data_IF_922371828770
#
_entry.id   IF_922371828770
#
_cell.length_a   1.000
_cell.length_b   1.000
_cell.length_c   1.000
_cell.angle_alpha   90.00
_cell.angle_beta   90.00
_cell.angle_gamma   90.00
#
_symmetry.space_group_name_H-M   'P 1'
#
loop_
_entity.id
_entity.type
_entity.pdbx_description
1 polymer ?
#
# COMPACT_ATOMS: atom_id res chain seq x y z
N UNK A 1 -16.89 23.19 26.42
CA UNK A 1 -15.50 22.48 26.82
C UNK A 1 -15.49 21.42 25.46
N UNK A 2 -14.05 22.45 24.95
CA UNK A 2 -13.18 21.97 23.60
C UNK A 2 -12.09 20.53 24.14
N UNK A 3 -12.61 20.02 23.53
CA UNK A 3 -11.81 18.89 23.32
C UNK A 3 -10.50 18.86 22.48
N UNK A 4 -9.58 19.37 22.91
CA UNK A 4 -8.47 19.67 22.34
C UNK A 4 -7.68 18.24 22.23
N UNK A 5 -7.96 17.92 20.84
CA UNK A 5 -7.36 16.48 20.46
C UNK A 5 -5.93 16.34 20.26
N UNK A 6 -5.32 16.36 21.82
CA UNK A 6 -3.24 15.80 21.36
C UNK A 6 -2.67 15.61 20.81
N UNK A 7 -2.16 16.17 19.33
CA UNK A 7 -1.62 15.13 18.43
C UNK A 7 -0.36 14.81 19.04
N UNK A 8 -0.02 13.26 19.54
CA UNK A 8 0.60 11.99 19.63
C UNK A 8 2.10 12.93 19.49
N UNK A 9 3.44 13.24 19.85
CA UNK A 9 4.26 13.90 19.36
C UNK A 9 4.87 12.50 18.46
N UNK A 10 5.44 12.99 17.31
CA UNK A 10 5.86 12.41 16.83
C UNK A 10 6.74 10.97 17.15
N UNK A 11 7.64 11.51 18.10
CA UNK A 11 8.80 10.52 18.98
C UNK A 11 7.84 9.42 19.30
N UNK A 12 6.85 9.49 19.56
CA UNK A 12 5.64 8.22 20.44
C UNK A 12 5.53 7.21 19.28
N UNK A 13 5.72 7.86 17.98
CA UNK A 13 4.69 6.61 16.69
C UNK A 13 5.62 5.33 16.43
N UNK A 14 6.18 4.95 17.06
CA UNK A 14 6.82 3.38 16.89
C UNK A 14 7.87 4.14 15.40
N UNK A 15 8.58 4.88 15.13
CA UNK A 15 9.25 4.84 14.40
C UNK A 15 10.24 4.10 14.40
N UNK A 16 11.14 3.02 13.69
CA UNK A 16 12.14 2.19 13.70
C UNK A 16 13.13 3.41 13.70
N UNK A 17 14.49 3.36 14.29
CA UNK A 17 15.52 4.38 14.28
C UNK A 17 16.08 3.74 13.51
N UNK A 18 16.51 2.74 12.70
CA UNK A 18 16.92 2.65 11.07
C UNK A 18 16.11 1.57 10.25
N UNK A 19 16.13 1.61 8.82
CA UNK A 19 15.05 1.22 8.51
C UNK A 19 15.17 0.50 7.08
N UNK A 20 15.41 -0.82 6.71
CA UNK A 20 15.41 -0.92 5.40
C UNK A 20 13.94 -1.00 4.21
N UNK A 21 13.97 -0.36 3.51
CA UNK A 21 12.25 -0.08 2.80
C UNK A 21 12.92 -0.82 1.11
N UNK A 22 12.20 -2.21 1.25
CA UNK A 22 12.27 -2.62 -0.01
C UNK A 22 10.93 -2.07 -0.79
N UNK A 23 11.15 -1.89 -2.37
CA UNK A 23 10.12 -1.13 -2.73
C UNK A 23 9.82 0.48 -2.65
N UNK A 24 11.51 1.38 -2.14
CA UNK A 24 11.13 2.56 -1.29
C UNK A 24 11.16 3.30 -2.42
N UNK A 25 11.16 3.64 -3.37
CA UNK A 25 11.03 4.21 -4.86
C UNK A 25 9.84 4.24 -5.45
N UNK A 26 9.04 3.17 -4.69
CA UNK A 26 7.23 3.28 -5.35
C UNK A 26 6.66 4.19 -4.62
N UNK A 27 5.24 4.42 -4.46
CA UNK A 27 4.08 5.09 -3.97
C UNK A 27 3.99 5.25 -2.35
N UNK A 28 4.07 3.98 -1.43
CA UNK A 28 3.48 3.95 -0.57
C UNK A 28 5.23 3.81 0.53
N UNK A 29 6.30 3.27 -0.52
CA UNK A 29 7.57 3.44 0.08
C UNK A 29 8.38 4.54 0.00
N UNK A 30 8.10 5.76 -0.79
CA UNK A 30 8.55 7.06 -1.09
C UNK A 30 8.00 8.11 0.32
N UNK A 31 6.79 7.45 0.49
CA UNK A 31 6.09 8.26 1.69
C UNK A 31 6.44 8.00 3.30
N UNK A 32 6.76 6.22 3.50
CA UNK A 32 8.35 5.88 4.25
C UNK A 32 9.28 6.61 4.42
N UNK A 33 9.66 6.87 3.15
CA UNK A 33 11.07 7.70 2.88
C UNK A 33 11.24 8.87 3.80
N UNK A 34 10.44 9.34 3.61
CA UNK A 34 9.41 11.53 3.52
C UNK A 34 9.32 11.06 5.32
N UNK A 35 8.31 10.05 6.04
CA UNK A 35 7.86 10.10 7.46
C UNK A 35 9.06 9.61 8.65
N UNK A 36 10.06 8.61 7.43
CA UNK A 36 11.66 8.40 8.76
C UNK A 36 12.57 9.25 8.74
N UNK A 37 13.05 9.99 7.54
CA UNK A 37 13.48 11.17 7.49
C UNK A 37 13.49 12.28 7.98
N UNK A 38 12.31 12.57 8.36
CA UNK A 38 11.66 13.85 8.82
C UNK A 38 11.99 13.34 10.77
N UNK A 39 11.94 12.74 10.91
CA UNK A 39 12.22 12.33 12.36
C UNK A 39 13.72 11.91 12.31
N UNK A 40 14.03 13.04 13.41
CA UNK A 40 15.49 13.51 13.78
C UNK A 40 16.43 12.38 14.77
N UNK A 41 15.01 11.13 15.35
CA UNK A 41 15.71 9.91 16.06
C UNK A 41 16.21 8.76 14.96
N UNK A 42 15.66 8.88 13.55
CA UNK A 42 16.00 8.19 12.82
C UNK A 42 17.60 8.93 12.11
N UNK A 43 18.16 7.45 12.45
CA UNK A 43 19.60 6.94 12.19
C UNK A 43 20.09 6.59 10.60
N UNK A 44 19.66 5.57 10.06
CA UNK A 44 19.43 5.49 8.68
C UNK A 44 18.32 4.89 8.03
N UNK A 45 18.41 5.12 6.62
CA UNK A 45 17.56 4.58 5.93
C UNK A 45 18.19 4.23 4.82
N UNK A 46 18.10 3.35 4.16
CA UNK A 46 17.84 2.24 2.64
C UNK A 46 17.21 2.66 2.62
N UNK A 47 17.10 2.54 1.11
CA UNK A 47 15.90 2.03 -0.16
C UNK A 47 16.65 1.04 -0.78
N UNK A 48 15.87 -0.06 -1.39
CA UNK A 48 16.24 -1.13 -1.86
C UNK A 48 15.42 -0.98 -3.26
N UNK A 49 15.38 -1.16 -4.50
CA UNK A 49 14.29 -0.87 -5.60
C UNK A 49 14.93 -1.17 -6.80
N UNK A 50 14.41 -2.21 -7.48
CA UNK A 50 14.77 -2.11 -8.99
C UNK A 50 13.89 -1.05 -9.94
N UNK A 51 13.98 -0.14 -9.63
CA UNK A 51 12.97 0.97 -10.39
C UNK A 51 11.98 0.61 -11.56
N UNK A 52 11.41 -1.59 -11.45
CA UNK A 52 10.45 -1.33 -12.49
C UNK A 52 8.89 -0.93 -12.41
N UNK A 53 8.81 -0.01 -11.20
CA UNK A 53 7.60 0.51 -10.96
C UNK A 53 7.97 1.85 -9.95
N UNK A 54 8.83 2.10 -9.03
CA UNK A 54 9.59 2.84 -8.30
C UNK A 54 10.33 3.91 -9.18
N UNK A 55 9.82 5.11 -8.76
CA UNK A 55 10.79 6.36 -9.86
C UNK A 55 11.36 7.00 -8.55
N UNK A 56 13.12 7.41 -8.72
CA UNK A 56 14.09 8.05 -8.30
C UNK A 56 13.42 9.62 -7.92
N UNK A 57 12.45 10.20 -8.33
CA UNK A 57 11.92 11.42 -8.60
C UNK A 57 10.88 11.37 -7.35
N UNK A 58 10.92 10.31 -6.36
CA UNK A 58 9.64 9.98 -5.13
C UNK A 58 10.79 10.25 -4.09
N UNK A 59 11.86 10.48 -3.94
CA UNK A 59 12.84 10.60 -3.02
C UNK A 59 13.81 11.56 -3.05
N UNK A 60 13.73 12.43 -4.25
CA UNK A 60 15.38 13.19 -4.83
C UNK A 60 14.59 14.67 -3.55
N UNK A 61 13.65 14.60 -2.98
CA UNK A 61 13.79 16.09 -1.82
C UNK A 61 15.12 15.04 -0.95
N UNK A 62 15.19 13.98 -0.55
CA UNK A 62 16.12 13.36 0.60
C UNK A 62 17.46 13.10 -0.54
N UNK A 63 17.78 13.30 -1.55
CA UNK A 63 19.33 13.11 -2.31
C UNK A 63 20.34 14.27 -1.79
N UNK A 64 20.02 14.39 -0.89
CA UNK A 64 21.36 15.25 0.15
C UNK A 64 21.34 15.13 1.63
N UNK A 65 20.32 14.07 2.11
CA UNK A 65 20.27 13.82 3.42
C UNK A 65 21.45 12.29 3.60
N UNK A 66 22.12 12.36 4.54
CA UNK A 66 23.46 11.70 4.87
C UNK A 66 22.63 10.45 5.50
N UNK A 67 21.80 10.52 5.81
CA UNK A 67 21.36 9.21 6.61
C UNK A 67 20.78 8.15 5.31
N UNK A 68 20.03 8.53 4.30
CA UNK A 68 19.68 7.99 3.28
C UNK A 68 20.86 7.26 2.28
N UNK A 69 20.50 6.17 1.90
CA UNK A 69 21.10 4.97 1.09
C UNK A 69 20.08 4.73 -0.03
N UNK A 70 20.32 4.87 -1.28
CA UNK A 70 19.70 4.01 -2.18
C UNK A 70 20.31 2.66 -2.98
N UNK A 71 20.13 1.82 -3.31
CA UNK A 71 20.68 0.89 -3.83
C UNK A 71 19.51 0.35 -4.71
N UNK A 72 19.84 0.45 -5.85
CA UNK A 72 18.89 -0.17 -7.21
C UNK A 72 19.65 -1.44 -7.77
N UNK A 73 18.82 -2.57 -7.07
CA UNK A 73 18.95 -3.80 -7.43
C UNK A 73 17.33 -4.53 -7.69
N UNK A 74 17.66 -5.56 -7.78
CA UNK A 74 16.32 -6.44 -7.60
C UNK A 74 16.54 -7.69 -6.49
N UNK A 75 15.15 -7.64 -5.97
CA UNK A 75 15.19 -8.35 -4.22
C UNK A 75 15.69 -10.04 -4.80
N UNK A 76 15.63 -10.64 -5.94
CA UNK A 76 16.48 -11.61 -6.14
C UNK A 76 17.59 -11.99 -6.11
N UNK A 77 18.42 -10.77 -6.07
CA UNK A 77 20.02 -10.76 -5.91
C UNK A 77 20.06 -10.89 -4.10
N UNK A 78 19.92 -12.12 -3.88
CA UNK A 78 19.74 -12.40 -2.17
C UNK A 78 21.14 -11.99 -1.93
N UNK A 79 22.76 -12.28 -2.30
CA UNK A 79 23.86 -11.26 -1.81
C UNK A 79 23.99 -10.16 -1.28
N UNK A 80 23.10 -9.10 -2.32
CA UNK A 80 23.02 -7.40 -2.46
C UNK A 80 22.01 -7.42 -1.40
N UNK A 81 20.52 -7.99 -1.28
CA UNK A 81 19.83 -7.94 -0.71
C UNK A 81 20.66 -8.06 0.97
N UNK A 82 20.71 -9.21 0.91
CA UNK A 82 21.60 -9.82 2.78
C UNK A 82 22.67 -8.73 2.93
N UNK A 83 23.68 -8.14 2.24
CA UNK A 83 24.34 -6.82 2.50
C UNK A 83 23.76 -5.84 2.74
N UNK A 84 22.18 -5.07 2.08
CA UNK A 84 21.76 -4.09 2.24
C UNK A 84 21.23 -4.04 3.69
N UNK A 85 20.87 -5.60 3.96
CA UNK A 85 19.41 -5.42 5.32
C UNK A 85 20.81 -5.51 6.49
N UNK A 86 22.02 -5.30 6.28
CA UNK A 86 23.11 -6.26 7.37
C UNK A 86 22.98 -4.86 8.50
N UNK A 87 22.83 -4.95 9.61
CA UNK A 87 23.28 -3.65 10.49
C UNK A 87 21.54 -2.67 10.89
N UNK A 88 20.71 -3.47 10.11
CA UNK A 88 19.14 -2.56 10.03
C UNK A 88 18.73 -3.80 11.05
N UNK A 89 17.35 -2.44 11.95
CA UNK A 89 16.98 -3.46 13.09
C UNK A 89 15.16 -4.16 12.18
N UNK A 90 15.32 -3.13 11.27
CA UNK A 90 13.58 -3.33 10.85
C UNK A 90 13.69 -3.42 8.86
N UNK A 91 13.16 -4.26 8.45
CA UNK A 91 12.52 -4.31 7.53
C UNK A 91 11.21 -3.98 7.00
N UNK A 92 10.97 -2.69 6.08
CA UNK A 92 9.68 -2.97 5.65
C UNK A 92 9.43 -2.95 4.05
N UNK A 93 8.72 -4.16 3.99
CA UNK A 93 8.75 -4.96 2.77
C UNK A 93 7.16 -4.33 1.82
N UNK A 94 7.45 -3.55 1.04
CA UNK A 94 6.43 -3.17 -0.12
C UNK A 94 6.36 -3.81 -1.46
N UNK A 95 7.73 -4.02 -1.82
CA UNK A 95 8.04 -4.66 -2.96
C UNK A 95 6.80 -5.40 -3.61
N UNK A 96 6.30 -5.48 -4.56
CA UNK A 96 5.54 -6.36 -5.05
C UNK A 96 5.05 -6.16 -7.17
N UNK A 97 4.34 -6.78 -7.76
CA UNK A 97 3.39 -6.27 -8.99
C UNK A 97 2.46 -5.75 -8.97
N UNK A 98 3.11 -4.51 -9.46
CA UNK A 98 1.73 -3.00 -9.12
C UNK A 98 0.36 -3.34 -10.16
N UNK A 99 0.83 -4.40 -11.10
CA UNK A 99 0.08 -4.28 -12.09
C UNK A 99 -0.89 -5.72 -12.35
N UNK A 100 -1.90 -5.82 -11.05
CA UNK A 100 -2.64 -6.69 -11.23
C UNK A 100 -3.13 -7.53 -12.05
N UNK A 101 -3.81 -6.42 -13.33
CA UNK A 101 -4.44 -6.92 -14.69
C UNK A 101 -3.20 -7.87 -15.75
N UNK A 102 -2.19 -7.94 -15.57
CA UNK A 102 -0.94 -8.06 -16.45
C UNK A 102 -1.00 -9.97 -16.04
N UNK A 103 -1.07 -10.29 -15.03
CA UNK A 103 -1.79 -11.75 -13.86
C UNK A 103 -2.36 -12.06 -15.31
N UNK A 104 -3.36 -11.68 -16.06
CA UNK A 104 -4.23 -12.48 -17.20
C UNK A 104 -3.56 -12.85 -17.48
N UNK A 105 -2.26 -12.34 -18.36
CA UNK A 105 -1.78 -13.21 -19.67
C UNK A 105 -0.29 -13.28 -19.45
N UNK A 106 0.17 -12.79 -17.90
CA UNK A 106 1.75 -13.90 -17.52
C UNK A 106 1.13 -13.85 -16.15
N UNK A 107 0.54 -15.24 -15.64
CA UNK A 107 0.41 -15.42 -14.50
C UNK A 107 1.57 -15.78 -13.48
N UNK A 108 2.84 -16.17 -14.13
CA UNK A 108 3.75 -15.95 -13.13
C UNK A 108 4.16 -14.59 -12.45
N UNK A 109 4.10 -13.85 -12.89
CA UNK A 109 4.09 -12.63 -12.65
C UNK A 109 4.12 -12.40 -11.02
N UNK A 110 3.26 -13.19 -10.61
CA UNK A 110 2.78 -12.52 -9.33
C UNK A 110 3.78 -13.57 -8.59
N UNK A 111 3.86 -14.71 -8.90
CA UNK A 111 4.53 -15.79 -8.15
C UNK A 111 6.05 -14.51 -8.09
N UNK A 112 6.68 -14.99 -9.20
CA UNK A 112 7.96 -14.19 -9.32
C UNK A 112 8.02 -13.06 -8.75
N UNK A 113 7.38 -11.83 -8.70
CA UNK A 113 7.18 -10.27 -8.17
C UNK A 113 6.34 -10.54 -6.59
N UNK A 114 6.44 -11.31 -5.93
CA UNK A 114 5.35 -11.82 -4.71
C UNK A 114 6.04 -12.56 -4.25
N UNK A 115 5.44 -13.67 -4.36
CA UNK A 115 6.06 -15.37 -3.34
C UNK A 115 7.61 -15.23 -3.37
N UNK A 116 8.00 -15.18 -4.30
CA UNK A 116 9.44 -15.66 -4.44
C UNK A 116 10.15 -14.13 -4.02
N UNK A 117 9.63 -12.96 -4.12
CA UNK A 117 10.22 -12.00 -3.32
C UNK A 117 10.18 -11.91 -2.05
N UNK A 118 8.99 -12.30 -1.52
CA UNK A 118 8.76 -12.46 0.11
C UNK A 118 9.90 -13.21 1.02
N UNK A 119 10.21 -14.92 -0.40
CA UNK A 119 10.92 -15.63 0.68
C UNK A 119 12.58 -14.94 0.46
N UNK A 120 12.80 -14.23 -1.01
CA UNK A 120 14.09 -13.55 -0.63
C UNK A 120 14.21 -12.88 0.78
N UNK A 121 13.20 -11.93 0.75
CA UNK A 121 13.13 -10.88 2.15
C UNK A 121 13.45 -11.75 3.22
N UNK A 122 12.86 -12.88 3.34
CA UNK A 122 12.80 -13.72 4.57
C UNK A 122 14.09 -14.31 5.30
N UNK A 123 14.76 -14.67 4.12
CA UNK A 123 16.00 -15.23 3.82
C UNK A 123 17.02 -14.10 4.24
N UNK A 124 16.67 -13.13 3.36
CA UNK A 124 17.98 -12.02 3.53
C UNK A 124 17.78 -11.67 5.23
N UNK A 125 16.35 -10.96 5.66
CA UNK A 125 16.41 -10.82 7.26
C UNK A 125 16.78 -12.19 8.14
N UNK A 126 16.37 -13.22 7.77
CA UNK A 126 17.16 -14.07 9.11
C UNK A 126 18.66 -14.26 8.81
N UNK A 127 19.47 -13.90 7.84
CA UNK A 127 21.10 -13.89 7.45
C UNK A 127 21.76 -13.12 8.43
N UNK A 128 20.47 -11.72 7.53
CA UNK A 128 21.62 -10.59 8.23
C UNK A 128 21.46 -10.18 9.60
N UNK A 129 20.45 -10.94 10.84
CA UNK A 129 19.82 -10.87 11.45
C UNK A 129 18.92 -9.73 11.92
N UNK A 130 18.38 -9.10 11.01
CA UNK A 130 17.28 -7.93 11.43
C UNK A 130 16.32 -8.81 12.03
N UNK A 131 15.25 -7.97 13.08
CA UNK A 131 14.61 -8.28 14.16
C UNK A 131 13.12 -8.22 13.50
N UNK A 132 12.82 -7.75 12.81
CA UNK A 132 11.31 -6.71 12.38
C UNK A 132 10.88 -6.70 10.89
N UNK A 133 9.98 -7.56 10.46
CA UNK A 133 9.40 -7.12 9.29
C UNK A 133 7.95 -6.53 9.25
N UNK A 134 7.61 -5.54 8.13
CA UNK A 134 6.89 -5.21 8.32
C UNK A 134 6.21 -5.00 6.84
N UNK A 135 5.61 -6.10 6.74
CA UNK A 135 4.68 -6.67 4.93
C UNK A 135 3.87 -5.89 4.66
N UNK A 136 3.68 -5.58 3.67
CA UNK A 136 2.27 -5.18 2.89
C UNK A 136 1.62 -6.00 2.24
N UNK A 137 0.64 -6.66 2.90
CA UNK A 137 -1.00 -7.50 2.27
C UNK A 137 -1.30 -7.13 2.05
N UNK A 138 -2.46 -7.47 1.24
CA UNK A 138 -4.17 -6.54 1.23
C UNK A 138 -5.44 -7.35 1.08
N UNK A 139 -6.36 -6.83 1.12
CA UNK A 139 -7.72 -7.34 1.11
C UNK A 139 -7.82 -8.33 0.45
N UNK A 140 -7.58 -8.34 -0.71
CA UNK A 140 -7.70 -9.32 -1.34
C UNK A 140 -7.62 -11.30 -0.71
N UNK A 141 -6.57 -11.10 -0.21
CA UNK A 141 -6.51 -12.64 0.93
C UNK A 141 -7.50 -12.74 1.09
N UNK A 142 -8.80 -12.13 1.23
CA UNK A 142 -10.45 -12.92 1.54
C UNK A 142 -10.67 -13.60 0.61
N UNK A 143 -10.73 -13.18 -0.56
CA UNK A 143 -11.32 -13.48 -1.85
C UNK A 143 -12.90 -12.30 -1.90
N UNK A 144 -13.76 -13.42 -2.38
CA UNK A 144 -15.14 -12.93 -2.69
C UNK A 144 -15.80 -13.07 -1.75
N UNK A 145 -16.22 -12.59 -0.71
CA UNK A 145 -17.00 -12.81 -0.02
C UNK A 145 -18.66 -12.16 0.39
N UNK A 146 -18.43 -11.46 -0.55
CA UNK A 146 -19.69 -10.70 -0.79
C UNK A 146 -20.12 -9.29 0.03
N UNK A 147 -21.05 -9.08 0.78
CA UNK A 147 -21.37 -8.11 1.75
C UNK A 147 -20.74 -8.59 3.64
N UNK A 148 -19.70 -9.53 3.39
CA UNK A 148 -19.35 -9.92 4.88
C UNK A 148 -18.67 -8.99 5.20
N UNK A 149 -18.66 -8.28 6.61
CA UNK A 149 -17.21 -7.77 6.90
C UNK A 149 -16.09 -8.67 7.14
N UNK A 150 -15.16 -8.49 6.88
CA UNK A 150 -13.64 -9.60 7.14
C UNK A 150 -13.36 -9.04 8.42
N UNK A 151 -12.81 -9.80 9.29
CA UNK A 151 -11.69 -10.02 10.53
C UNK A 151 -10.73 -10.65 10.29
N UNK A 152 -9.71 -10.06 10.89
CA UNK A 152 -7.62 -10.66 10.37
C UNK A 152 -8.15 -12.39 10.89
N UNK A 153 -9.58 -12.77 11.53
CA UNK A 153 -9.19 -14.60 11.83
C UNK A 153 -10.34 -14.94 11.28
N UNK A 154 -10.89 -14.34 9.92
CA UNK A 154 -11.83 -15.01 9.06
C UNK A 154 -10.98 -15.83 8.26
N UNK A 155 -11.55 -16.99 8.05
CA UNK A 155 -11.24 -17.96 7.06
C UNK A 155 -12.40 -18.95 7.44
N UNK A 156 -11.94 -19.89 5.88
CA UNK A 156 -10.60 -20.01 5.08
C UNK A 156 -10.70 -18.93 4.32
N UNK A 157 -9.16 -18.50 3.59
CA UNK A 157 -8.64 -17.39 2.81
C UNK A 157 -8.80 -18.23 1.31
N UNK A 158 -9.59 -18.07 0.62
CA UNK A 158 -9.89 -18.26 -0.86
C UNK A 158 -10.11 -16.90 -2.04
N UNK A 159 -8.03 -16.76 -2.21
CA UNK A 159 -8.23 -15.63 -2.91
C UNK A 159 -8.53 -15.83 -4.45
N UNK A 160 -9.23 -14.93 -4.98
CA UNK A 160 -9.40 -15.15 -6.24
C UNK A 160 -8.88 -14.34 -7.39
N UNK A 161 -7.33 -13.98 -7.49
CA UNK A 161 -6.52 -13.65 -8.26
C UNK A 161 -4.83 -13.96 -7.57
N UNK A 162 -3.73 -14.13 -8.57
CA UNK A 162 -3.05 -14.88 -8.65
C UNK A 162 -2.18 -13.82 -7.65
N UNK A 163 -2.56 -12.41 -7.97
CA UNK A 163 -1.61 -11.25 -6.77
C UNK A 163 -1.99 -11.33 -5.88
N UNK A 164 -3.45 -11.56 -5.13
CA UNK A 164 -3.88 -11.89 -3.39
C UNK A 164 -3.54 -13.10 -2.96
N UNK A 165 -3.49 -14.28 -3.84
CA UNK A 165 -2.61 -15.43 -3.97
C UNK A 165 -0.86 -15.65 -3.68
N UNK A 166 -0.36 -14.56 -4.20
CA UNK A 166 0.85 -14.05 -3.36
C UNK A 166 1.06 -13.65 -2.35
N UNK A 167 0.21 -12.60 -1.99
CA UNK A 167 0.32 -11.62 -0.62
C UNK A 167 -0.13 -13.23 0.17
N UNK A 168 -0.93 -13.60 0.11
CA UNK A 168 -1.69 -14.47 1.26
C UNK A 168 -0.27 -15.69 1.53
N UNK A 169 0.48 -16.07 0.47
CA UNK A 169 1.45 -16.63 0.36
C UNK A 169 2.67 -16.19 1.22
N UNK A 170 2.88 -14.89 1.24
CA UNK A 170 3.85 -13.76 1.86
C UNK A 170 3.48 -14.08 2.87
N UNK A 171 2.22 -13.85 4.13
CA UNK A 171 1.67 -13.89 5.00
C UNK A 171 2.16 -15.39 5.91
N UNK A 172 2.01 -16.55 5.38
CA UNK A 172 2.37 -17.83 5.23
C UNK A 172 3.68 -18.12 6.13
N UNK A 173 5.11 -18.17 4.71
CA UNK A 173 6.17 -17.77 5.00
C UNK A 173 6.74 -16.92 5.78
N UNK A 174 6.27 -15.81 5.94
CA UNK A 174 6.89 -14.81 7.16
C UNK A 174 6.45 -15.18 8.54
N UNK A 175 5.03 -15.55 8.69
CA UNK A 175 4.40 -16.36 10.03
C UNK A 175 5.35 -17.23 10.44
N UNK A 176 5.89 -18.52 9.47
CA UNK A 176 6.69 -19.77 9.58
C UNK A 176 7.68 -18.62 9.88
N UNK A 177 8.55 -17.71 9.22
CA UNK A 177 10.12 -17.42 9.77
C UNK A 177 9.71 -16.68 11.39
N UNK A 178 8.77 -16.16 11.33
CA UNK A 178 8.56 -15.78 12.82
C UNK A 178 8.60 -16.79 14.23
N UNK A 179 7.84 -17.86 13.67
CA UNK A 179 8.09 -18.93 14.91
C UNK A 179 9.27 -19.27 14.65
N UNK A 180 10.13 -19.82 13.58
CA UNK A 180 11.08 -20.94 13.25
C UNK A 180 12.04 -20.29 13.42
N UNK A 181 12.44 -18.65 13.70
CA UNK A 181 13.88 -18.28 13.48
C UNK A 181 13.84 -16.95 14.55
N UNK A 182 13.21 -16.62 15.29
CA UNK A 182 12.85 -15.84 16.10
C UNK A 182 12.59 -14.64 15.90
N UNK A 183 11.68 -14.02 14.48
CA UNK A 183 11.53 -13.34 14.35
C UNK A 183 10.22 -12.51 14.28
N UNK A 184 10.29 -11.15 14.32
CA UNK A 184 8.94 -10.60 14.66
C UNK A 184 8.34 -9.86 13.48
N UNK A 185 7.24 -10.33 12.83
CA UNK A 185 6.68 -10.32 11.74
C UNK A 185 5.56 -9.61 12.05
N UNK A 186 4.88 -8.71 11.24
CA UNK A 186 3.77 -8.06 11.43
C UNK A 186 3.29 -7.64 9.66
N UNK A 187 2.12 -8.43 9.22
CA UNK A 187 1.57 -8.37 8.12
C UNK A 187 0.05 -7.32 7.81
N UNK A 188 0.15 -6.34 6.68
CA UNK A 188 -1.12 -5.76 6.99
C UNK A 188 -1.86 -5.93 5.85
N UNK A 189 -3.00 -6.20 5.80
CA UNK A 189 -4.19 -6.58 4.79
C UNK A 189 -4.62 -4.65 4.71
N UNK A 190 -4.49 -4.33 3.65
CA UNK A 190 -4.59 -2.72 3.31
C UNK A 190 -6.18 -3.05 2.46
N UNK A 191 -6.82 -1.66 2.46
CA UNK A 191 -7.70 -1.49 1.64
C UNK A 191 -7.48 -0.69 1.14
N UNK A 192 -8.18 -0.24 -0.64
CA UNK A 192 -7.13 1.00 -1.35
C UNK A 192 -6.32 1.71 -0.92
N UNK A 193 -4.58 2.17 -0.87
CA UNK A 193 -4.10 3.07 -0.24
C UNK A 193 -4.17 4.18 -1.74
N UNK A 194 -4.65 5.39 -1.21
CA UNK A 194 -4.50 6.50 -2.21
C UNK A 194 -3.54 7.79 -1.75
N UNK A 195 -3.08 8.44 -2.84
CA UNK A 195 -2.28 9.60 -2.21
C UNK A 195 -1.74 10.45 -3.15
N UNK A 196 -0.70 11.21 -3.46
CA UNK A 196 0.34 11.75 -3.59
C UNK A 196 1.86 10.91 -4.26
N UNK A 197 1.54 10.67 -5.96
CA UNK A 197 2.77 9.65 -6.41
C UNK A 197 2.29 8.55 -6.89
N UNK A 198 0.96 8.36 -6.51
CA UNK A 198 0.13 7.03 -6.96
C UNK A 198 0.54 7.12 -8.54
N UNK A 199 0.78 6.12 -8.92
CA UNK A 199 0.96 5.87 -10.49
C UNK A 199 -0.12 4.90 -10.93
N UNK A 200 -0.83 4.12 -10.22
CA UNK A 200 -1.91 3.55 -11.14
C UNK A 200 -3.43 3.28 -9.83
N UNK A 201 -4.22 2.36 -10.52
CA UNK A 201 -5.68 2.73 -9.63
C UNK A 201 -6.41 3.68 -10.34
N UNK A 202 -7.75 3.29 -9.62
CA UNK A 202 -9.33 4.03 -10.57
C UNK A 202 -9.08 5.63 -10.56
N UNK A 203 -8.12 6.01 -9.19
CA UNK A 203 -8.18 7.45 -9.42
C UNK A 203 -7.38 8.28 -9.82
N UNK A 204 -6.25 7.70 -9.97
CA UNK A 204 -5.17 7.76 -11.26
C UNK A 204 -5.52 7.70 -12.72
N UNK A 205 -5.75 6.85 -13.22
CA UNK A 205 -6.61 6.69 -14.06
C UNK A 205 -7.86 7.65 -14.63
N UNK A 206 -8.71 7.86 -13.59
CA UNK A 206 -9.70 9.01 -14.30
C UNK A 206 -9.38 9.73 -14.20
N UNK A 207 -8.17 10.64 -13.23
CA UNK A 207 -7.95 11.89 -13.30
C UNK A 207 -6.57 12.00 -14.90
N UNK A 208 -6.20 10.69 -15.21
CA UNK A 208 -5.25 10.90 -16.48
C UNK A 208 -6.36 11.15 -17.34
N UNK A 209 -7.53 9.85 -17.32
CA UNK A 209 -8.36 10.29 -18.87
C UNK A 209 -9.00 11.52 -19.27
N UNK A 210 -9.51 12.36 -17.71
CA UNK A 210 -10.29 13.54 -18.06
C UNK A 210 -9.35 14.73 -18.45
N UNK A 211 -8.15 14.65 -17.55
CA UNK A 211 -6.51 15.53 -18.58
C UNK A 211 -6.45 15.51 -19.60
N UNK A 212 -6.86 14.00 -20.31
CA UNK A 212 -6.82 13.96 -21.58
C UNK A 212 -7.94 14.29 -22.73
N UNK A 213 -9.11 14.01 -22.07
CA UNK A 213 -10.50 14.23 -22.77
C UNK A 213 -11.40 14.56 -21.62
N UNK A 214 -11.50 15.95 -21.01
CA UNK A 214 -12.42 16.40 -20.39
C UNK A 214 -14.01 16.27 -20.54
N UNK A 215 -14.20 15.73 -21.79
CA UNK A 215 -15.54 15.31 -22.26
C UNK A 215 -15.72 14.17 -21.95
N UNK A 216 -15.37 12.85 -21.87
CA UNK A 216 -15.59 11.61 -21.48
C UNK A 216 -14.67 10.63 -20.45
N UNK A 217 -15.60 9.71 -19.93
CA UNK A 217 -14.70 8.90 -19.35
C UNK A 217 -15.12 7.69 -18.88
N UNK A 218 -14.53 6.65 -19.21
CA UNK A 218 -14.51 5.65 -19.26
C UNK A 218 -14.43 5.09 -18.26
N UNK A 219 -15.71 3.83 -17.77
CA UNK A 219 -15.73 3.01 -16.24
C UNK A 219 -15.67 1.52 -16.73
N UNK A 220 -15.02 0.78 -15.94
CA UNK A 220 -14.63 -0.21 -16.06
C UNK A 220 -15.78 -1.41 -15.10
N UNK A 221 -16.49 -2.02 -15.99
CA UNK A 221 -17.82 -2.42 -14.75
C UNK A 221 -19.34 -1.82 -14.99
N UNK A 222 -20.44 -1.76 -13.60
CA UNK A 222 -21.03 -1.23 -13.85
C UNK A 222 -21.50 -0.02 -13.07
N UNK A 223 -20.10 0.48 -12.38
CA UNK A 223 -19.54 0.97 -11.13
C UNK A 223 -20.35 1.32 -9.78
N UNK A 224 -20.81 0.14 -9.66
CA UNK A 224 -21.30 -0.44 -8.59
C UNK A 224 -20.12 -0.96 -7.26
N UNK A 225 -19.19 -0.97 -8.28
CA UNK A 225 -18.08 -1.75 -7.06
C UNK A 225 -17.65 -1.11 -5.90
N UNK A 226 -18.10 -1.64 -5.15
CA UNK A 226 -17.76 -0.33 -3.88
C UNK A 226 -16.65 -0.94 -2.59
N UNK A 227 -15.93 -0.50 -2.75
CA UNK A 227 -14.79 -0.69 -1.55
C UNK A 227 -13.84 0.08 -0.93
N UNK A 228 -13.59 0.40 0.25
CA UNK A 228 -12.24 1.32 1.14
C UNK A 228 -11.53 2.09 0.52
N UNK A 229 -10.92 3.18 1.10
CA UNK A 229 -10.09 3.53 0.07
C UNK A 229 -9.04 4.87 1.26
N UNK A 230 -8.26 4.16 1.36
CA UNK A 230 -7.07 4.67 2.61
C UNK A 230 -6.24 5.91 2.29
N UNK A 231 -5.98 7.43 2.92
CA UNK A 231 -4.99 7.90 2.43
C UNK A 231 -3.31 7.61 3.04
N UNK A 232 -2.66 7.56 2.27
CA UNK A 232 -1.09 6.79 2.42
C UNK A 232 -0.61 7.36 3.76
N UNK A 233 -0.87 8.70 4.52
CA UNK A 233 -0.56 8.80 5.50
C UNK A 233 -1.00 8.27 6.48
N UNK A 234 -2.49 7.79 6.53
CA UNK A 234 -3.13 7.18 7.39
C UNK A 234 -2.31 5.64 7.69
N UNK A 235 -2.28 4.87 6.14
CA UNK A 235 -1.31 3.41 6.22
C UNK A 235 -0.17 3.78 6.84
N UNK A 236 1.10 5.10 6.99
CA UNK A 236 1.91 5.10 7.87
C UNK A 236 1.98 4.78 9.05
N UNK A 237 0.81 5.64 9.62
CA UNK A 237 0.48 5.45 11.03
C UNK A 237 -0.13 4.42 11.56
N UNK A 238 -0.79 3.43 10.49
CA UNK A 238 -1.35 2.65 11.44
C UNK A 238 0.13 1.07 11.37
N UNK A 239 0.97 1.18 10.67
CA UNK A 239 1.92 0.61 10.52
C UNK A 239 2.77 0.61 11.81
N UNK A 240 3.10 2.25 11.43
CA UNK A 240 4.09 2.45 12.76
C UNK A 240 3.05 2.52 13.92
N UNK A 241 2.20 2.42 14.43
CA UNK A 241 1.04 1.88 15.73
C UNK A 241 1.67 0.72 15.58
N UNK A 242 1.38 -0.41 15.05
CA UNK A 242 1.03 -1.67 15.55
C UNK A 242 2.90 -1.85 15.35
N UNK A 243 3.61 -1.69 14.79
CA UNK A 243 5.31 -2.21 15.37
C UNK A 243 5.33 -1.15 16.71
N UNK A 244 4.84 0.02 16.84
CA UNK A 244 5.04 0.37 18.69
C UNK A 244 4.43 -0.64 19.57
N UNK A 245 3.43 -1.49 19.12
CA UNK A 245 2.33 -2.08 19.94
C UNK A 245 1.83 -3.55 19.92
N UNK A 246 2.25 -3.94 18.47
CA UNK A 246 1.89 -5.75 18.30
C UNK A 246 3.23 -6.23 19.01
N UNK A 247 3.17 -7.46 19.73
CA UNK A 247 4.24 -7.91 21.13
C UNK A 247 3.95 -9.52 20.74
N UNK A 248 3.11 -9.80 19.48
CA UNK A 248 3.14 -11.28 19.02
C UNK A 248 4.70 -11.41 18.03
N UNK A 249 5.23 -13.11 17.53
CA UNK A 249 6.03 -12.96 17.10
C UNK A 249 5.61 -12.88 15.28
N UNK A 250 4.11 -13.24 15.32
CA UNK A 250 3.35 -12.67 13.84
C UNK A 250 2.23 -12.16 14.32
N UNK A 251 2.15 -11.10 13.57
CA UNK A 251 0.49 -10.33 13.62
C UNK A 251 -0.19 -10.10 12.41
N UNK A 252 -1.20 -9.92 12.45
CA UNK A 252 -1.77 -9.36 11.45
C UNK A 252 -2.93 -8.39 11.58
N UNK A 253 -3.07 -7.17 10.57
CA UNK A 253 -3.68 -6.42 10.68
C UNK A 253 -4.68 -5.73 9.82
N UNK A 254 -5.95 -5.53 9.97
CA UNK A 254 -6.73 -4.93 8.73
C UNK A 254 -6.31 -3.59 8.74
N UNK A 255 -6.60 -2.54 7.62
CA UNK A 255 -6.04 -0.90 7.86
C UNK A 255 -7.00 -0.35 6.51
N UNK A 256 -8.45 -0.29 7.29
CA UNK A 256 -9.70 0.44 6.30
C UNK A 256 -10.16 1.33 7.08
N UNK A 257 -11.13 2.93 6.44
CA UNK A 257 -11.24 3.82 6.64
C UNK A 257 -12.58 2.93 7.25
N UNK A 258 -13.23 2.08 7.54
CA UNK A 258 -14.47 1.69 7.83
C UNK A 258 -15.84 1.93 6.92
N UNK A 259 -15.82 3.01 5.66
CA UNK A 259 -16.62 3.72 5.01
C UNK A 259 -16.18 3.37 3.47
N UNK A 260 -17.23 3.11 2.67
CA UNK A 260 -17.04 3.00 1.03
C UNK A 260 -17.72 3.78 0.61
N UNK A 261 -16.81 3.53 -0.79
CA UNK A 261 -17.62 4.83 -2.20
C UNK A 261 -17.33 3.89 -3.42
N UNK A 262 -18.60 3.93 -4.17
CA UNK A 262 -18.82 3.29 -5.31
C UNK A 262 -17.67 3.89 -6.86
N UNK A 263 -17.55 3.49 -7.70
CA UNK A 263 -16.42 3.84 -8.60
C UNK A 263 -17.34 4.93 -9.23
N UNK A 264 -18.73 4.82 -9.68
CA UNK A 264 -19.67 6.32 -10.32
C UNK A 264 -19.30 7.04 -9.38
N UNK A 265 -19.20 6.88 -7.51
CA UNK A 265 -18.95 8.35 -6.98
C UNK A 265 -17.65 8.63 -6.88
N UNK A 266 -16.61 7.70 -7.20
CA UNK A 266 -15.41 8.47 -7.58
C UNK A 266 -15.06 8.79 -8.69
N UNK A 267 -15.67 8.72 -9.88
CA UNK A 267 -15.84 9.20 -11.14
C UNK A 267 -16.27 10.52 -11.17
N UNK A 268 -17.17 11.06 -10.00
CA UNK A 268 -17.71 12.41 -9.65
C UNK A 268 -16.61 13.17 -9.10
N UNK A 269 -16.02 12.01 -7.89
CA UNK A 269 -14.94 13.14 -7.16
C UNK A 269 -13.65 13.32 -8.05
N UNK A 270 -13.31 12.80 -9.30
CA UNK A 270 -12.45 13.06 -10.21
C UNK A 270 -12.72 14.63 -11.13
N UNK A 271 -14.12 14.64 -11.23
CA UNK A 271 -14.46 15.55 -12.06
C UNK A 271 -14.32 17.09 -10.94
N UNK A 272 -14.55 16.95 -9.65
CA UNK A 272 -14.48 17.78 -8.50
C UNK A 272 -12.72 18.17 -8.22
N UNK A 273 -12.36 17.26 -8.40
CA UNK A 273 -10.92 17.57 -8.35
C UNK A 273 -10.20 18.13 -9.58
N UNK A 274 -11.05 18.33 -10.90
CA UNK A 274 -9.94 19.04 -11.57
C UNK A 274 -10.96 20.48 -11.98
N UNK A 275 -11.68 20.45 -11.21
CA UNK A 275 -13.04 21.77 -11.77
C UNK A 275 -13.63 21.29 -13.15
N UNK A 276 -14.28 19.89 -13.43
CA UNK A 276 -14.86 19.99 -14.59
C UNK A 276 -16.64 19.57 -14.05
N UNK A 277 -17.00 20.64 -14.97
CA UNK A 277 -18.64 20.54 -14.73
C UNK A 277 -19.11 18.81 -15.05
N UNK A 278 -19.61 18.22 -14.06
CA UNK A 278 -20.15 16.76 -14.57
C UNK A 278 -21.24 17.17 -15.62
N UNK A 279 -22.12 18.00 -15.98
CA UNK A 279 -23.54 17.44 -17.03
C UNK A 279 -22.36 17.60 -18.24
N UNK A 280 -20.83 17.97 -18.23
CA UNK A 280 -20.19 18.24 -19.78
C UNK A 280 -19.20 16.66 -19.68
N UNK A 281 -19.63 15.60 -18.70
CA UNK A 281 -18.91 14.42 -18.99
C UNK A 281 -20.02 13.56 -19.61
N UNK A 282 -19.33 12.73 -20.43
CA UNK A 282 -19.99 11.35 -20.48
C UNK A 282 -19.24 10.09 -20.03
N UNK A 283 -20.32 9.36 -19.16
CA UNK A 283 -19.44 8.22 -18.66
C UNK A 283 -19.83 7.34 -19.57
N UNK A 284 -19.12 6.52 -19.67
CA UNK A 284 -19.66 5.19 -20.43
C UNK A 284 -19.00 4.14 -19.52
N UNK A 285 -19.43 3.54 -18.76
CA UNK A 285 -20.02 2.11 -18.48
C UNK A 285 -19.57 0.72 -19.04
N UNK A 286 -18.08 -0.41 -19.17
CA UNK A 286 -18.57 -1.48 -19.68
C UNK A 286 -19.34 -1.69 -19.54
N UNK A 287 -20.01 -1.97 -18.50
CA UNK A 287 -21.19 -3.24 -18.55
C UNK A 287 -20.18 -4.51 -17.46
N UNK A 288 -21.33 -5.36 -16.93
CA UNK A 288 -21.13 -6.52 -15.96
C UNK A 288 -20.41 -5.82 -14.52
N UNK A 289 -20.69 -6.41 -13.53
CA UNK A 289 -20.08 -6.50 -11.99
C UNK A 289 -19.39 -5.97 -11.66
N UNK A 290 -17.63 -6.96 -12.36
CA UNK A 290 -16.40 -6.51 -12.39
C UNK A 290 -15.89 -5.55 -13.15
N UNK A 291 -14.91 -4.77 -12.60
CA UNK A 291 -13.87 -3.90 -13.27
C UNK A 291 -13.26 -4.77 -14.25
N UNK A 292 -12.31 -6.24 -14.38
CA UNK A 292 -11.64 -7.01 -14.47
C UNK A 292 -11.45 -8.61 -14.37
N UNK A 293 -10.85 -9.40 -14.68
CA UNK A 293 -11.11 -10.80 -14.17
C UNK A 293 -10.21 -11.03 -12.83
N UNK A 294 -10.92 -11.32 -12.04
CA UNK A 294 -10.50 -11.42 -10.71
C UNK A 294 -10.44 -10.68 -9.54
N UNK A 295 -11.10 -9.25 -10.18
CA UNK A 295 -11.77 -8.02 -9.46
C UNK A 295 -12.66 -8.88 -8.36
N UNK A 296 -12.65 -8.30 -7.20
CA UNK A 296 -13.61 -8.22 -5.69
C UNK A 296 -14.21 -7.29 -6.06
N UNK A 297 -16.06 -7.03 -6.35
CA UNK A 297 -16.21 -6.07 -6.46
C UNK A 297 -16.96 -5.55 -5.22
N UNK A 298 -16.60 -6.24 -4.38
CA UNK A 298 -17.10 -5.61 -2.68
C UNK A 298 -16.62 -6.09 -1.92
N UNK A 299 -15.98 -4.94 -0.84
CA UNK A 299 -14.64 -5.16 0.19
C UNK A 299 -14.88 -4.82 1.48
N UNK A 300 -15.16 -5.61 2.09
CA UNK A 300 -15.54 -5.15 3.58
C UNK A 300 -14.38 -5.61 4.49
N UNK A 301 -13.49 -5.06 5.44
CA UNK A 301 -13.01 -4.90 6.72
C UNK A 301 -12.89 -3.92 7.64
N UNK A 302 -13.44 -5.12 8.29
CA UNK A 302 -13.54 -4.58 10.08
C UNK A 302 -11.96 -4.55 10.28
N UNK A 303 -11.67 -2.75 10.89
CA UNK A 303 -10.36 -2.79 11.36
C UNK A 303 -10.26 -2.38 12.79
N UNK A 304 -11.25 -3.27 13.25
CA UNK A 304 -11.55 -3.27 15.06
C UNK A 304 -10.11 -3.35 15.58
N UNK A 305 -9.17 -4.76 15.28
CA UNK A 305 -7.56 -4.96 15.85
C UNK A 305 -6.81 -3.75 15.61
N UNK A 306 -6.63 -2.99 14.98
CA UNK A 306 -6.08 -1.94 14.66
C UNK A 306 -6.09 -0.82 15.26
N UNK A 307 -7.95 -0.71 15.39
CA UNK A 307 -8.54 0.27 16.39
C UNK A 307 -8.13 0.41 17.52
N UNK A 308 -8.29 -0.87 18.23
CA UNK A 308 -7.95 -1.47 19.91
C UNK A 308 -6.39 -1.06 20.42
N UNK A 309 -5.56 -0.80 19.18
CA UNK A 309 -4.27 -0.26 19.47
C UNK A 309 -4.22 1.11 19.45
N UNK A 310 -4.82 1.96 19.03
CA UNK A 310 -5.07 3.49 19.27
C UNK A 310 -4.78 4.14 17.99
N UNK A 311 -4.68 3.52 16.84
CA UNK A 311 -5.28 3.88 15.22
C UNK A 311 -6.45 3.97 15.25
N UNK A 312 -6.77 5.45 14.48
CA UNK A 312 -7.71 6.04 13.86
C UNK A 312 -7.27 6.55 12.00
N UNK A 313 -7.85 6.21 11.00
CA UNK A 313 -8.13 7.23 9.97
C UNK A 313 -8.48 8.76 9.84
N UNK A 314 -7.50 9.67 9.50
CA UNK A 314 -7.81 11.34 10.19
C UNK A 314 -8.89 11.21 8.46
N UNK A 315 -9.22 10.30 7.25
CA UNK A 315 -9.93 10.60 6.18
C UNK A 315 -11.01 9.45 6.11
N UNK A 316 -11.85 9.71 5.96
CA UNK A 316 -12.77 8.83 5.12
C UNK A 316 -12.64 8.76 3.88
N UNK A 317 -13.36 7.61 2.95
CA UNK A 317 -12.88 7.12 1.98
C UNK A 317 -12.65 8.30 1.11
N UNK A 318 -13.98 9.33 0.43
CA UNK A 318 -14.51 10.19 -0.09
C UNK A 318 -13.58 11.45 -0.45
N UNK A 319 -13.29 11.86 1.09
CA UNK A 319 -11.66 13.15 1.08
C UNK A 319 -10.64 12.56 1.08
N UNK A 320 -10.17 11.25 1.23
CA UNK A 320 -9.00 10.46 1.00
C UNK A 320 -8.31 10.57 -0.86
N UNK A 321 -9.68 10.14 -1.32
CA UNK A 321 -9.68 10.22 -2.90
C UNK A 321 -9.78 11.83 -3.46
N UNK A 322 -10.08 12.36 -3.00
CA UNK A 322 -10.39 13.69 -3.64
C UNK A 322 -8.72 14.39 -3.19
N UNK A 323 -8.56 14.27 -1.86
CA UNK A 323 -7.15 14.50 -1.45
C UNK A 323 -6.20 14.34 -2.63
N UNK A 324 -6.14 12.77 -2.72
CA UNK A 324 -5.39 12.14 -3.52
C UNK A 324 -5.56 12.34 -4.82
N UNK A 325 -6.33 12.51 -5.66
CA UNK A 325 -6.69 12.88 -6.94
C UNK A 325 -6.02 14.75 -7.51
N UNK A 326 -6.35 15.73 -6.37
CA UNK A 326 -6.06 17.31 -6.13
C UNK A 326 -4.43 16.88 -6.37
N UNK A 327 -4.17 16.10 -5.63
CA UNK A 327 -2.71 15.99 -5.15
C UNK A 327 -1.43 15.80 -6.93
N UNK A 328 -2.53 14.51 -7.40
CA UNK A 328 -2.18 13.98 -8.37
C UNK A 328 -2.12 14.77 -9.96
N UNK A 329 -3.36 15.51 -9.56
CA UNK A 329 -3.67 16.43 -11.09
C UNK A 329 -2.55 17.79 -10.88
N UNK A 330 -1.85 18.05 -9.82
CA UNK A 330 -0.87 19.09 -10.15
C UNK A 330 0.83 18.33 -10.45
N UNK A 331 0.60 16.91 -10.28
CA UNK A 331 2.24 16.45 -10.31
C UNK A 331 2.48 16.42 -12.15
N UNK A 332 4.23 17.15 -12.29
CA UNK A 332 4.48 17.44 -13.52
C UNK A 332 4.39 15.87 -14.48
N UNK A 333 4.36 15.23 -13.91
CA UNK A 333 4.69 13.76 -14.60
C UNK A 333 3.26 12.81 -14.71
N UNK A 334 2.22 13.05 -14.29
CA UNK A 334 0.47 12.77 -14.34
C UNK A 334 0.65 13.02 -15.98
N UNK A 335 0.76 14.01 -16.57
CA UNK A 335 0.54 14.15 -18.02
C UNK A 335 2.15 13.81 -19.25
N UNK A 336 3.12 13.05 -18.70
CA UNK A 336 4.24 12.41 -19.88
C UNK A 336 3.68 10.68 -20.06
N UNK A 337 3.50 10.59 -20.79
CA UNK A 337 3.78 8.72 -21.09
C UNK A 337 4.99 8.16 -20.60
#
# INVERSE_FOLDING_TARGET
MSNSSQQVPLTDMGNPRDALIIGGCGFIGSHFVDRLLSDPQVVKVTVFDNLSAGHLWHIENHSNDKRLTVKIADVRDLPMLIESATGHTTVIHLASNPDIAAAATNPSIDFDQGTLLTHCVAEAVRISGVKTVLYASGSGVYGDIAELEAEEDFGPLIPVSTYAASKLAGEALLSSYAYMFDLRTVAFRFGNVVGPRQTHGVGFDFIRQLISDSKKLKILGDGKQSKSYVFVDDILNAVLTANAKSLKPFDVFNVATGDYITVSQIALLACEALNIDVNNVKFEYSGGSRGWKGDVPVVRLSSNRIRSLGWLPKRKSAAALLDAMKAMSTEPRTSSK
#
